data_IF_700590395749
#
_entry.id   IF_700590395749
#
_cell.length_a   1.000
_cell.length_b   1.000
_cell.length_c   1.000
_cell.angle_alpha   90.00
_cell.angle_beta   90.00
_cell.angle_gamma   90.00
#
_symmetry.space_group_name_H-M   'P 1'
#
loop_
_entity.id
_entity.type
_entity.pdbx_description
1 polymer ?
#
# COMPACT_ATOMS: atom_id res chain seq x y z
N UNK A 1 -12.20 9.49 26.53
CA UNK A 1 -11.69 8.80 25.42
C UNK A 1 -10.79 9.13 24.07
N UNK A 2 -9.70 8.26 23.87
CA UNK A 2 -8.80 9.42 23.36
C UNK A 2 -8.92 9.85 21.69
N UNK A 3 -9.20 10.50 21.68
CA UNK A 3 -9.20 11.45 20.14
C UNK A 3 -7.71 11.03 19.18
N UNK A 4 -7.32 9.93 18.72
CA UNK A 4 -6.28 9.45 17.95
C UNK A 4 -6.90 9.89 16.43
N UNK A 5 -6.74 10.94 16.33
CA UNK A 5 -7.15 12.04 14.77
C UNK A 5 -5.28 11.74 13.98
N UNK A 6 -5.28 10.35 13.28
CA UNK A 6 -4.24 10.45 12.32
C UNK A 6 -3.67 11.56 11.84
N UNK A 7 -2.28 11.89 11.75
CA UNK A 7 -1.41 13.00 11.55
C UNK A 7 -1.67 12.87 9.75
N UNK A 8 -2.00 13.78 9.42
CA UNK A 8 -1.62 14.01 8.04
C UNK A 8 -0.44 13.58 7.14
N UNK A 9 0.33 13.29 7.63
CA UNK A 9 1.43 12.75 7.35
C UNK A 9 1.95 11.45 7.23
N UNK A 10 1.11 10.78 8.66
CA UNK A 10 1.01 9.06 8.61
C UNK A 10 0.19 8.86 7.35
N UNK A 11 -0.93 9.54 7.03
CA UNK A 11 -2.33 8.77 5.57
C UNK A 11 -1.29 9.31 4.29
N UNK A 12 -0.25 10.07 3.88
CA UNK A 12 0.17 10.37 3.18
C UNK A 12 1.43 9.37 2.77
N UNK A 13 2.08 9.18 4.12
CA UNK A 13 2.83 8.03 4.03
C UNK A 13 2.48 6.17 3.68
N UNK A 14 1.01 6.30 4.45
CA UNK A 14 0.20 5.05 4.13
C UNK A 14 0.02 4.79 2.37
N UNK A 15 -0.59 6.02 2.13
CA UNK A 15 -0.94 6.54 0.32
C UNK A 15 0.39 6.27 -0.11
N UNK A 16 1.58 6.34 -0.11
CA UNK A 16 2.21 6.43 -0.97
C UNK A 16 3.21 5.01 -0.78
N UNK A 17 3.13 3.92 0.23
CA UNK A 17 3.16 2.51 0.24
C UNK A 17 2.28 1.48 -0.80
N UNK A 18 1.17 2.21 -0.15
CA UNK A 18 -0.24 1.50 -1.00
C UNK A 18 -0.15 1.78 -2.38
N UNK A 19 0.33 3.01 -3.02
CA UNK A 19 0.29 3.19 -4.39
C UNK A 19 1.73 2.30 -4.74
N UNK A 20 2.41 2.75 -4.30
CA UNK A 20 3.51 1.69 -4.97
C UNK A 20 3.41 0.41 -5.07
N UNK A 21 2.87 -0.04 -4.28
CA UNK A 21 3.00 -1.60 -3.88
C UNK A 21 2.07 -1.92 -5.53
N UNK A 22 0.57 -1.39 -5.12
CA UNK A 22 -0.35 -1.64 -6.28
C UNK A 22 0.34 -1.23 -7.46
N UNK A 23 0.92 -0.46 -8.04
CA UNK A 23 1.51 0.04 -9.38
C UNK A 23 2.79 -1.25 -9.43
N UNK A 24 3.48 -1.71 -8.62
CA UNK A 24 4.46 -2.89 -8.48
C UNK A 24 3.96 -3.83 -9.09
N UNK A 25 2.63 -4.38 -8.48
CA UNK A 25 1.98 -5.49 -8.61
C UNK A 25 1.28 -5.29 -9.85
N UNK A 26 0.83 -4.55 -10.71
CA UNK A 26 0.15 -4.33 -11.78
C UNK A 26 1.32 -4.48 -12.72
N UNK A 27 2.29 -3.70 -12.71
CA UNK A 27 3.50 -4.66 -13.51
C UNK A 27 3.94 -5.57 -13.55
N UNK A 28 4.31 -6.34 -12.45
CA UNK A 28 4.94 -7.46 -12.34
C UNK A 28 3.89 -8.49 -12.77
N UNK A 29 3.04 -8.64 -12.40
CA UNK A 29 1.60 -9.77 -12.89
C UNK A 29 1.41 -9.74 -14.68
N UNK A 30 1.73 -8.25 -15.09
CA UNK A 30 1.75 -8.14 -16.73
C UNK A 30 2.96 -8.43 -17.28
N UNK A 31 3.84 -8.22 -16.75
CA UNK A 31 5.35 -9.27 -17.00
C UNK A 31 5.00 -10.74 -16.83
N UNK A 32 4.70 -11.44 -15.91
CA UNK A 32 4.79 -12.35 -15.54
C UNK A 32 3.68 -13.39 -16.46
N UNK A 33 3.16 -12.37 -16.78
CA UNK A 33 1.81 -13.25 -17.83
C UNK A 33 2.69 -13.14 -18.99
N UNK A 34 2.98 -12.32 -19.08
CA UNK A 34 3.92 -12.04 -20.52
C UNK A 34 5.17 -13.21 -21.07
N UNK A 35 5.97 -13.12 -20.02
CA UNK A 35 6.98 -14.00 -19.82
C UNK A 35 6.84 -15.44 -19.37
N UNK A 36 5.17 -15.69 -19.20
CA UNK A 36 4.72 -17.29 -18.88
C UNK A 36 6.08 -17.42 -17.59
N UNK A 37 6.26 -16.45 -16.64
CA UNK A 37 7.16 -16.67 -15.61
C UNK A 37 6.89 -15.52 -14.57
N UNK A 38 5.84 -16.32 -13.70
CA UNK A 38 5.11 -15.74 -12.26
C UNK A 38 6.17 -15.19 -11.11
N UNK A 39 7.19 -16.31 -11.24
CA UNK A 39 8.64 -15.88 -10.63
C UNK A 39 9.09 -14.73 -10.44
N UNK A 40 9.15 -14.68 -11.92
CA UNK A 40 10.42 -13.26 -12.66
C UNK A 40 9.28 -12.18 -12.39
N UNK A 41 8.43 -12.13 -12.87
CA UNK A 41 7.54 -11.32 -13.07
C UNK A 41 7.17 -10.21 -11.88
N UNK A 42 6.75 -11.63 -10.43
CA UNK A 42 6.28 -10.76 -9.49
C UNK A 42 7.86 -10.47 -8.54
N UNK A 43 8.43 -11.04 -9.02
CA UNK A 43 9.98 -10.53 -8.44
C UNK A 43 10.50 -9.07 -8.83
N UNK A 44 10.56 -9.14 -10.12
CA UNK A 44 10.38 -7.75 -10.94
C UNK A 44 9.33 -6.55 -10.07
N UNK A 45 8.26 -7.13 -10.63
CA UNK A 45 7.20 -5.91 -9.74
C UNK A 45 7.49 -5.33 -8.65
N UNK A 46 7.60 -6.91 -7.52
CA UNK A 46 7.53 -6.00 -6.21
C UNK A 46 9.15 -5.18 -6.16
N UNK A 47 9.80 -5.74 -6.10
CA UNK A 47 11.23 -4.84 -6.53
C UNK A 47 11.07 -3.19 -7.17
N UNK A 48 10.32 -3.42 -7.91
CA UNK A 48 9.62 -1.76 -8.52
C UNK A 48 8.71 -1.09 -7.52
N UNK A 49 7.42 -1.84 -7.44
CA UNK A 49 6.53 -1.41 -6.17
C UNK A 49 7.22 -1.18 -4.90
N UNK A 50 8.09 -1.52 -4.05
CA UNK A 50 9.01 -1.25 -2.82
C UNK A 50 9.76 0.01 -3.28
N UNK A 51 10.89 -0.16 -4.23
CA UNK A 51 11.82 1.18 -5.10
C UNK A 51 10.67 1.87 -5.04
N UNK A 52 9.48 2.11 -5.80
CA UNK A 52 8.21 3.65 -5.62
C UNK A 52 7.90 4.19 -4.76
N UNK A 53 7.39 3.06 -3.65
CA UNK A 53 6.94 3.43 -2.34
C UNK A 53 8.21 3.99 -1.38
N UNK A 54 9.47 3.56 -1.44
CA UNK A 54 10.32 4.54 -0.85
C UNK A 54 10.32 5.69 -1.62
N UNK A 55 10.51 6.01 -3.00
CA UNK A 55 10.37 6.89 -3.49
C UNK A 55 9.64 8.25 -3.20
N UNK A 56 7.96 8.03 -2.93
CA UNK A 56 6.97 8.52 -2.90
C UNK A 56 6.89 8.54 -1.36
N UNK A 57 7.22 8.09 -0.66
CA UNK A 57 7.75 8.13 0.96
C UNK A 57 8.53 9.13 1.50
N UNK A 58 9.87 8.83 0.12
CA UNK A 58 11.13 9.28 1.31
C UNK A 58 11.64 10.77 0.26
N UNK A 59 11.39 11.83 0.43
CA UNK A 59 11.95 13.01 0.71
C UNK A 59 12.50 13.18 1.76
N UNK A 60 12.99 11.91 2.99
CA UNK A 60 13.62 12.11 3.58
C UNK A 60 13.90 10.70 4.07
N UNK A 61 15.38 10.54 3.53
CA UNK A 61 16.31 10.01 4.27
C UNK A 61 16.00 8.28 4.33
N UNK A 62 17.14 7.68 3.14
CA UNK A 62 16.75 6.16 3.17
C UNK A 62 16.95 5.52 4.62
N UNK A 63 15.64 4.58 4.51
CA UNK A 63 15.79 3.03 5.39
C UNK A 63 15.05 2.36 4.87
N UNK A 64 16.54 0.97 4.77
CA UNK A 64 15.74 -0.11 4.72
C UNK A 64 14.47 -0.87 4.39
N UNK A 65 14.73 -1.81 3.55
CA UNK A 65 13.44 -2.33 3.80
C UNK A 65 12.85 -3.31 4.61
N UNK A 66 11.81 -2.56 5.30
CA UNK A 66 10.68 -3.65 6.23
C UNK A 66 9.96 -4.79 5.77
N UNK A 67 10.69 -6.37 6.14
CA UNK A 67 10.24 -7.45 5.64
C UNK A 67 8.28 -7.19 5.72
N UNK A 68 7.87 -8.47 5.02
CA UNK A 68 6.53 -8.44 4.55
C UNK A 68 5.54 -8.66 5.94
N UNK A 69 5.02 -7.39 6.22
CA UNK A 69 3.63 -7.48 6.91
C UNK A 69 2.51 -7.38 5.57
N UNK A 70 1.98 -8.59 5.03
CA UNK A 70 0.93 -8.69 4.45
C UNK A 70 0.05 -8.42 5.93
N UNK A 71 -0.76 -7.43 6.22
CA UNK A 71 -1.94 -6.99 6.69
C UNK A 71 -2.72 -6.90 5.66
N UNK A 72 -3.38 -7.65 4.70
CA UNK A 72 -4.49 -7.61 4.31
C UNK A 72 -5.20 -7.62 5.52
N UNK A 73 -5.81 -6.05 5.89
CA UNK A 73 -6.21 -5.87 6.48
C UNK A 73 -7.82 -6.10 5.63
N UNK A 74 -8.22 -7.18 4.70
CA UNK A 74 -9.60 -6.87 4.85
C UNK A 74 -10.62 -6.85 5.62
N UNK A 75 -10.20 -5.30 6.46
CA UNK A 75 -11.67 -4.69 7.23
C UNK A 75 -12.22 -4.38 6.64
N UNK A 76 -13.83 -5.03 6.48
CA UNK A 76 -14.78 -4.64 6.34
C UNK A 76 -15.03 -3.69 7.11
N UNK A 77 -16.17 -2.41 6.01
CA UNK A 77 -16.32 -1.16 6.59
C UNK A 77 -17.17 -0.10 5.44
N UNK A 78 -18.11 -1.24 4.53
CA UNK A 78 -19.15 -0.33 3.85
C UNK A 78 -19.98 -0.64 4.21
N UNK A 79 -20.87 -0.18 5.37
CA UNK A 79 -22.25 -0.04 5.42
C UNK A 79 -22.53 1.29 5.84
N UNK A 80 -23.40 1.93 5.37
CA UNK A 80 -24.06 2.57 6.25
C UNK A 80 -24.11 3.60 6.70
N UNK A 81 -23.96 5.12 6.64
CA UNK A 81 -25.58 6.03 6.34
C UNK A 81 -26.26 5.61 7.40
N UNK A 82 -27.22 6.60 8.25
CA UNK A 82 -27.96 6.94 9.19
C UNK A 82 -27.67 7.19 10.80
N UNK A 83 -27.36 8.25 10.93
CA UNK A 83 -27.78 8.49 12.30
C UNK A 83 -29.11 9.15 12.95
N UNK A 84 -29.82 8.38 13.79
CA UNK A 84 -31.11 9.04 13.91
C UNK A 84 -30.95 9.60 15.49
N UNK A 85 -31.74 10.81 15.40
CA UNK A 85 -31.72 11.71 16.08
C UNK A 85 -31.61 11.81 17.61
N UNK A 86 -31.33 12.06 18.55
CA UNK A 86 -31.01 12.49 19.81
C UNK A 86 -32.11 12.52 20.28
N UNK A 87 -32.81 12.48 21.46
CA UNK A 87 -33.73 13.13 22.56
C UNK A 87 -33.28 12.70 23.61
#
# INVERSE_FOLDING_TARGET
MADQNPSPQESRARMGMGVGLALGVAIGVSLGTAMQNWALGLGIGVAIGVAFSVAFTGSGRGSRPSGEDDEEDAGEGSAGDEDPPQR
#
